data_IF_074513420287
#
_entry.id   IF_074513420287
#
_cell.length_a   1.000
_cell.length_b   1.000
_cell.length_c   1.000
_cell.angle_alpha   90.00
_cell.angle_beta   90.00
_cell.angle_gamma   90.00
#
_symmetry.space_group_name_H-M   'P 1'
#
loop_
_entity.id
_entity.type
_entity.pdbx_description
1 polymer ?
#
# COMPACT_ATOMS: atom_id res chain seq x y z
N UNK A 1 9.93 23.72 -23.37
CA UNK A 1 11.83 23.86 -21.91
C UNK A 1 11.71 22.71 -21.09
N UNK A 2 12.84 21.89 -21.60
CA UNK A 2 13.34 20.95 -21.21
C UNK A 2 13.72 20.95 -19.63
N UNK A 3 12.94 20.61 -19.04
CA UNK A 3 13.28 20.55 -17.36
C UNK A 3 14.33 19.25 -16.83
N UNK A 4 15.21 19.27 -16.66
CA UNK A 4 15.96 17.92 -15.77
C UNK A 4 15.65 17.98 -14.74
N UNK A 5 14.89 17.09 -14.15
CA UNK A 5 14.36 16.18 -12.93
C UNK A 5 15.49 15.31 -11.81
N UNK A 6 15.82 15.41 -10.76
CA UNK A 6 17.03 14.62 -10.00
C UNK A 6 15.64 13.19 -9.50
N UNK A 7 16.44 12.64 -10.35
CA UNK A 7 15.99 11.07 -9.91
C UNK A 7 16.67 10.05 -9.24
N UNK A 8 16.02 9.60 -7.83
CA UNK A 8 16.45 9.03 -6.89
C UNK A 8 15.63 7.27 -7.05
N UNK A 9 16.24 6.66 -5.99
CA UNK A 9 15.79 5.10 -5.92
C UNK A 9 14.67 5.02 -5.50
N UNK A 10 13.62 4.02 -5.54
CA UNK A 10 12.26 3.82 -5.11
C UNK A 10 12.46 2.16 -4.53
N UNK A 11 13.33 1.81 -3.58
CA UNK A 11 13.67 0.67 -2.76
C UNK A 11 12.72 0.37 -2.56
N UNK A 12 11.87 -1.39 -2.20
CA UNK A 12 11.21 -1.68 -1.58
C UNK A 12 11.53 -2.25 0.05
N UNK A 13 10.59 -1.45 0.63
CA UNK A 13 10.32 -1.54 2.22
C UNK A 13 10.45 -3.13 2.67
N UNK A 14 11.46 -3.06 3.69
CA UNK A 14 11.85 -4.66 4.00
C UNK A 14 11.23 -4.71 5.27
N UNK A 15 11.57 -3.77 6.30
CA UNK A 15 10.68 -3.78 7.64
C UNK A 15 10.74 -2.51 8.38
N UNK A 16 10.13 -1.96 9.39
CA UNK A 16 9.34 -0.81 10.28
C UNK A 16 10.18 -0.91 11.36
N UNK A 17 11.51 0.23 11.58
CA UNK A 17 12.78 0.15 12.16
C UNK A 17 11.77 0.43 13.76
N UNK A 18 10.56 1.23 13.60
CA UNK A 18 9.75 1.76 15.12
C UNK A 18 8.71 1.08 15.53
N UNK A 19 8.80 -0.31 14.67
CA UNK A 19 7.31 -1.04 15.35
C UNK A 19 7.63 -1.45 16.85
N UNK A 20 8.33 -1.77 17.52
CA UNK A 20 7.89 -2.39 18.72
C UNK A 20 7.48 -0.83 19.45
N UNK A 21 8.07 0.51 19.12
CA UNK A 21 7.21 1.41 19.84
C UNK A 21 5.76 1.65 19.16
N UNK A 22 5.95 1.65 18.11
CA UNK A 22 4.38 1.56 17.46
C UNK A 22 3.00 0.67 18.17
N UNK A 23 3.72 -0.52 18.49
CA UNK A 23 3.01 -1.59 19.45
C UNK A 23 2.41 -1.10 21.22
N UNK A 24 3.51 -0.64 21.16
CA UNK A 24 3.68 0.10 22.47
C UNK A 24 2.48 1.35 22.74
N UNK A 25 2.76 2.20 22.15
CA UNK A 25 1.65 2.96 21.49
C UNK A 25 0.03 2.56 21.21
N UNK A 26 -0.36 1.88 20.45
CA UNK A 26 -1.47 1.26 20.41
C UNK A 26 -1.91 0.32 21.56
N UNK A 27 -0.82 -0.09 21.99
CA UNK A 27 -1.54 -1.21 23.21
C UNK A 27 -1.75 -0.19 24.48
N UNK A 28 -1.72 0.85 24.23
CA UNK A 28 -2.36 2.26 25.03
C UNK A 28 -3.61 3.11 24.30
N UNK A 29 -4.03 2.43 23.60
CA UNK A 29 -5.23 3.23 23.06
C UNK A 29 -4.93 4.15 22.53
N UNK A 30 -3.64 4.51 22.10
CA UNK A 30 -3.11 6.09 20.84
C UNK A 30 -3.53 5.48 19.38
N UNK A 31 -3.90 6.69 18.57
CA UNK A 31 -4.26 6.69 17.32
C UNK A 31 -2.41 7.06 16.79
N UNK A 32 -1.82 6.01 16.11
CA UNK A 32 -0.65 6.05 15.99
C UNK A 32 -0.26 6.82 14.34
N UNK A 33 0.22 7.69 13.78
CA UNK A 33 0.62 8.08 12.52
C UNK A 33 2.17 7.48 12.24
N UNK A 34 2.49 6.82 11.66
CA UNK A 34 4.02 6.23 10.75
C UNK A 34 4.08 6.26 9.52
N UNK A 35 5.14 6.04 9.19
CA UNK A 35 5.84 5.60 7.94
C UNK A 35 5.37 6.59 6.98
N UNK A 36 4.99 8.29 7.36
CA UNK A 36 5.22 9.71 6.79
C UNK A 36 6.06 9.75 5.46
N UNK A 37 5.21 9.90 4.38
CA UNK A 37 5.92 9.50 2.95
C UNK A 37 6.51 8.64 2.75
N UNK A 38 6.31 7.25 3.38
CA UNK A 38 6.93 5.90 3.08
C UNK A 38 7.63 5.79 4.17
N UNK A 39 8.36 6.72 5.07
CA UNK A 39 9.15 6.73 5.80
C UNK A 39 10.68 6.70 5.27
N UNK A 40 11.34 7.06 6.61
CA UNK A 40 13.15 7.52 6.16
C UNK A 40 13.91 6.09 5.37
N UNK A 41 14.36 5.96 4.46
CA UNK A 41 15.04 4.72 3.94
C UNK A 41 16.39 4.46 4.43
N UNK A 42 16.61 3.43 5.29
CA UNK A 42 18.05 3.10 6.17
C UNK A 42 17.94 1.91 5.44
N UNK A 43 19.55 2.01 6.08
CA UNK A 43 19.84 0.15 5.61
C UNK A 43 21.20 0.25 6.93
N UNK A 44 21.28 -1.00 6.61
CA UNK A 44 22.90 -1.97 8.09
C UNK A 44 23.81 -1.64 6.97
N UNK A 45 24.47 -0.23 7.32
CA UNK A 45 26.19 -0.81 7.12
C UNK A 45 26.60 -1.50 8.45
N UNK A 46 27.89 -2.11 7.78
CA UNK A 46 28.86 -3.15 8.50
C UNK A 46 29.47 -2.51 9.20
N UNK A 47 29.81 -1.53 9.49
CA UNK A 47 30.66 -0.42 10.08
C UNK A 47 30.13 0.78 10.94
N UNK A 48 29.02 1.74 10.32
CA UNK A 48 28.91 2.69 10.73
C UNK A 48 27.47 2.14 11.31
N UNK A 49 26.77 0.97 11.16
CA UNK A 49 25.36 0.62 12.03
C UNK A 49 24.54 0.91 11.08
N UNK A 50 23.50 1.87 11.51
CA UNK A 50 23.07 2.17 10.55
C UNK A 50 22.28 3.69 9.81
N UNK A 51 22.25 3.62 8.67
CA UNK A 51 22.64 4.56 7.51
C UNK A 51 21.61 5.04 6.90
N UNK A 52 21.19 6.30 6.64
CA UNK A 52 20.49 6.86 5.70
C UNK A 52 20.92 6.65 4.38
N UNK A 53 19.87 6.55 3.31
CA UNK A 53 19.79 6.77 1.77
C UNK A 53 18.82 7.73 1.27
N UNK A 54 19.74 8.03 0.12
CA UNK A 54 18.77 9.32 -0.27
C UNK A 54 18.04 8.45 -1.55
N UNK A 55 17.02 8.10 -0.77
CA UNK A 55 15.53 6.99 -2.05
C UNK A 55 14.51 7.54 -1.17
N UNK A 56 13.14 7.32 -2.05
CA UNK A 56 12.08 7.41 -1.86
C UNK A 56 11.42 5.64 -1.93
N UNK A 57 10.76 6.02 -0.15
CA UNK A 57 10.00 4.53 -0.33
C UNK A 57 8.79 4.66 -0.68
N UNK A 58 7.95 3.44 -1.29
CA UNK A 58 6.23 3.90 -1.61
C UNK A 58 5.92 3.97 -0.37
N UNK A 59 4.38 4.99 -0.36
CA UNK A 59 4.05 4.50 0.90
C UNK A 59 2.79 3.58 0.87
N UNK A 60 2.53 3.16 -0.08
CA UNK A 60 1.31 2.08 -0.16
C UNK A 60 1.96 0.70 0.12
N UNK A 61 3.03 0.96 -0.44
CA UNK A 61 3.91 -0.79 0.43
C UNK A 61 4.68 -0.20 1.77
N UNK A 62 5.35 0.82 2.13
CA UNK A 62 5.44 0.90 3.36
C UNK A 62 4.62 0.91 4.27
N UNK A 63 3.05 1.45 4.40
CA UNK A 63 1.78 0.79 4.60
C UNK A 63 1.45 -0.89 4.76
N UNK A 64 1.99 -1.68 3.73
CA UNK A 64 1.41 -2.83 3.70
C UNK A 64 2.36 -3.65 4.65
N UNK A 65 3.67 -2.94 4.54
CA UNK A 65 4.57 -3.55 5.39
C UNK A 65 4.71 -3.69 7.10
N UNK A 66 3.53 -1.97 7.31
CA UNK A 66 3.58 -1.76 8.92
C UNK A 66 2.27 -2.62 8.99
N UNK A 67 1.18 -2.78 8.03
CA UNK A 67 -0.22 -3.65 8.65
C UNK A 67 -0.03 -5.10 9.27
N UNK A 68 1.35 -5.70 8.12
CA UNK A 68 1.40 -7.13 7.55
C UNK A 68 2.20 -7.34 9.33
N UNK A 69 3.36 -6.44 9.84
CA UNK A 69 4.43 -6.51 11.10
C UNK A 69 3.21 -6.34 12.06
N UNK A 70 2.09 -5.54 12.08
CA UNK A 70 1.42 -4.97 13.47
C UNK A 70 0.15 -6.50 13.21
N UNK A 71 0.21 -7.10 12.44
CA UNK A 71 -0.59 -8.39 12.19
C UNK A 71 -2.18 -7.57 12.02
N UNK A 72 -2.52 -6.71 11.38
CA UNK A 72 -3.75 -5.69 11.29
C UNK A 72 -4.53 -6.93 11.11
N UNK A 73 -5.68 -6.44 10.78
CA UNK A 73 -6.83 -7.26 10.49
C UNK A 73 -7.41 -6.77 9.21
N UNK A 74 -7.05 -5.58 8.66
CA UNK A 74 -8.22 -4.94 7.61
C UNK A 74 -6.49 -3.74 7.30
N UNK A 75 -6.08 -3.35 6.06
CA UNK A 75 -5.52 -2.47 5.12
C UNK A 75 -6.27 -2.30 3.90
N UNK A 76 -6.16 -0.87 4.29
CA UNK A 76 -7.05 0.33 3.69
C UNK A 76 -6.24 1.03 3.35
N UNK A 77 -6.71 1.18 1.99
CA UNK A 77 -6.18 2.00 1.29
C UNK A 77 -6.73 3.12 0.72
N UNK A 78 -6.83 4.34 0.87
CA UNK A 78 -7.88 5.60 0.68
C UNK A 78 -7.09 6.50 -0.42
N UNK A 79 -7.85 6.59 -1.55
CA UNK A 79 -7.22 7.42 -2.79
C UNK A 79 -8.40 8.24 -3.27
N UNK A 80 -8.49 8.50 -4.65
CA UNK A 80 -9.15 9.63 -5.16
C UNK A 80 -10.16 8.72 -6.42
N UNK A 81 -10.41 7.55 -6.32
CA UNK A 81 -11.59 6.84 -7.31
C UNK A 81 -12.11 5.91 -6.00
N UNK A 82 -13.72 5.45 -6.33
CA UNK A 82 -14.30 4.95 -5.56
C UNK A 82 -14.13 3.24 -5.75
N UNK A 83 -13.44 2.58 -6.52
CA UNK A 83 -12.48 1.51 -6.86
C UNK A 83 -11.77 1.45 -7.50
N UNK A 84 -11.50 0.04 -7.43
CA UNK A 84 -9.99 -0.41 -9.11
C UNK A 84 -10.99 -0.40 -10.07
N UNK A 85 -10.62 -0.58 -11.18
CA UNK A 85 -11.48 -0.88 -12.24
C UNK A 85 -10.27 -1.36 -13.25
N UNK A 86 -10.83 -2.62 -14.03
CA UNK A 86 -10.43 -2.75 -15.29
C UNK A 86 -10.91 -2.10 -16.59
N UNK A 87 -10.29 -1.62 -17.83
CA UNK A 87 -10.42 -0.83 -19.06
C UNK A 87 -10.41 0.78 -18.39
N UNK A 88 -9.61 0.94 -17.68
CA UNK A 88 -9.60 2.85 -17.24
C UNK A 88 -10.08 3.88 -18.46
N UNK A 89 -10.95 4.77 -18.46
CA UNK A 89 -11.00 5.33 -19.49
C UNK A 89 -11.45 5.03 -20.89
N UNK A 90 -12.06 4.15 -21.10
CA UNK A 90 -12.61 2.70 -22.07
C UNK A 90 -13.81 2.43 -22.01
N UNK A 91 -14.82 2.53 -22.89
CA UNK A 91 -16.52 2.34 -22.76
C UNK A 91 -16.07 0.50 -22.42
N UNK A 92 -14.95 0.17 -21.98
CA UNK A 92 -15.17 -1.51 -21.52
C UNK A 92 -14.99 -1.06 -20.06
N UNK A 93 -14.93 -0.21 -19.12
CA UNK A 93 -14.36 0.33 -18.14
C UNK A 93 -15.43 -0.31 -17.04
N UNK A 94 -14.78 -0.74 -15.84
CA UNK A 94 -16.08 -1.53 -15.12
C UNK A 94 -15.24 -1.69 -13.36
N UNK A 95 -15.71 -1.41 -12.70
CA UNK A 95 -15.07 -1.53 -10.83
C UNK A 95 -15.41 -2.98 -10.78
N UNK A 96 -13.97 -3.30 -9.76
CA UNK A 96 -13.65 -4.57 -9.30
C UNK A 96 -14.65 -4.58 -8.34
N UNK A 97 -15.43 -5.14 -7.77
CA UNK A 97 -15.97 -4.99 -6.49
C UNK A 97 -15.13 -5.74 -5.35
N UNK A 98 -14.27 -7.16 -5.76
CA UNK A 98 -13.60 -7.90 -5.04
C UNK A 98 -12.36 -8.70 -6.11
N UNK A 99 -11.79 -8.82 -5.62
CA UNK A 99 -10.36 -9.90 -6.28
C UNK A 99 -10.14 -10.44 -5.19
N UNK A 100 -9.29 -12.10 -6.00
CA UNK A 100 -8.20 -12.74 -5.18
C UNK A 100 -7.11 -12.15 -5.44
N UNK A 101 -6.09 -12.60 -4.51
CA UNK A 101 -4.62 -12.32 -4.73
C UNK A 101 -4.21 -12.60 -6.00
N UNK A 102 -4.80 -14.39 -6.78
CA UNK A 102 -4.44 -14.76 -8.01
C UNK A 102 -4.88 -13.54 -8.80
N UNK A 103 -6.22 -13.44 -8.99
CA UNK A 103 -6.68 -12.55 -9.88
C UNK A 103 -6.37 -11.02 -9.68
N UNK A 104 -5.45 -10.32 -9.02
CA UNK A 104 -4.84 -9.28 -8.69
C UNK A 104 -3.50 -9.31 -9.73
N UNK A 105 -3.25 -10.69 -9.27
CA UNK A 105 -1.38 -10.92 -10.30
C UNK A 105 -1.30 -11.16 -11.27
N UNK A 106 -2.48 -12.03 -11.81
CA UNK A 106 -3.01 -11.45 -13.11
C UNK A 106 -3.16 -10.72 -13.74
N UNK A 107 -3.91 -9.64 -12.83
CA UNK A 107 -4.45 -8.22 -13.89
C UNK A 107 -3.31 -7.34 -14.20
N UNK A 108 -2.61 -7.33 -13.01
CA UNK A 108 -1.36 -6.81 -13.24
C UNK A 108 0.07 -7.72 -14.34
N UNK A 109 -0.06 -8.51 -14.27
CA UNK A 109 0.69 -9.20 -15.59
C UNK A 109 -0.16 -8.58 -17.03
N UNK A 110 -0.62 -8.27 -17.33
CA UNK A 110 -2.16 -8.41 -18.22
C UNK A 110 -1.68 -6.67 -18.72
N UNK A 111 -1.19 -6.17 -17.65
CA UNK A 111 -1.13 -4.14 -17.24
C UNK A 111 -2.39 -3.58 -17.29
N UNK A 112 -3.44 -4.37 -16.25
CA UNK A 112 -5.10 -3.57 -16.08
C UNK A 112 -4.92 -2.19 -15.67
N UNK A 113 -3.42 -2.37 -14.34
CA UNK A 113 -3.69 -0.93 -13.79
C UNK A 113 -2.79 -0.04 -14.09
N UNK A 114 -3.32 1.56 -14.23
CA UNK A 114 -1.88 2.20 -14.78
C UNK A 114 -0.81 2.53 -13.87
N UNK A 115 0.15 2.30 -14.75
CA UNK A 115 1.70 3.02 -13.83
C UNK A 115 2.02 3.95 -13.07
N UNK A 116 2.79 3.15 -11.95
CA UNK A 116 2.81 4.77 -10.80
C UNK A 116 1.34 5.18 -10.52
N UNK A 117 0.05 4.81 -10.70
CA UNK A 117 -1.32 5.28 -9.84
C UNK A 117 -1.88 4.10 -9.23
N UNK A 118 -2.27 3.08 -9.54
CA UNK A 118 -3.20 2.01 -9.16
C UNK A 118 -2.46 0.20 -9.25
N UNK A 119 -1.29 0.34 -10.05
CA UNK A 119 -0.80 -0.61 -9.63
C UNK A 119 -0.31 -0.77 -8.91
N UNK A 120 0.73 0.20 -8.01
CA UNK A 120 1.49 0.17 -7.05
C UNK A 120 0.43 -0.82 -5.71
N UNK A 121 -0.83 0.56 -5.53
CA UNK A 121 -1.46 0.55 -4.76
C UNK A 121 -1.84 -1.28 -4.43
N UNK A 122 -2.55 -1.73 -5.48
CA UNK A 122 -2.81 -3.02 -6.12
C UNK A 122 -2.08 -4.20 -5.47
N UNK A 123 -0.88 -3.93 -6.13
CA UNK A 123 0.83 -5.00 -5.54
C UNK A 123 0.31 -4.64 -3.80
N UNK A 124 0.37 -3.15 -2.92
CA UNK A 124 1.17 -3.55 -2.04
C UNK A 124 -0.65 -4.04 -1.20
N UNK A 125 -1.75 -4.26 -1.57
CA UNK A 125 -3.05 -4.48 -0.92
C UNK A 125 -2.74 -6.35 -1.13
N UNK A 126 -2.43 -6.52 -2.19
CA UNK A 126 -2.06 -8.14 -2.29
C UNK A 126 -0.60 -8.71 -2.03
N UNK A 127 0.23 -7.78 -1.14
CA UNK A 127 1.41 -8.29 -0.85
C UNK A 127 1.09 -8.42 0.88
N UNK A 128 0.69 -7.29 0.84
CA UNK A 128 -0.62 -7.57 2.74
C UNK A 128 -1.10 -8.59 2.93
N UNK A 129 -2.11 -8.89 2.08
CA UNK A 129 -3.24 -10.08 2.26
C UNK A 129 -2.63 -11.08 1.96
N UNK A 130 -1.51 -11.40 1.34
CA UNK A 130 -0.50 -12.96 0.94
C UNK A 130 0.46 -13.24 2.10
N UNK A 131 1.16 -11.90 2.94
CA UNK A 131 1.57 -12.25 4.01
C UNK A 131 0.93 -12.06 5.66
N UNK A 132 -0.68 -11.98 5.34
CA UNK A 132 -1.50 -11.97 6.78
C UNK A 132 -2.78 -13.40 5.96
N UNK A 133 -3.42 -12.97 7.16
CA UNK A 133 -4.94 -13.57 6.67
C UNK A 133 -5.81 -12.56 6.67
N UNK A 134 -5.37 -11.30 7.27
CA UNK A 134 -6.49 -10.30 6.67
C UNK A 134 -7.18 -10.17 5.30
N UNK A 135 -7.87 -8.79 5.58
CA UNK A 135 -8.16 -8.57 3.58
C UNK A 135 -7.67 -6.95 3.79
N UNK A 136 -7.73 -6.38 2.34
CA UNK A 136 -7.36 -5.46 1.99
C UNK A 136 -8.37 -4.66 1.54
N UNK A 137 -8.21 -3.49 1.25
CA UNK A 137 -9.77 -2.33 0.68
C UNK A 137 -8.92 -1.17 0.05
N UNK A 138 -9.41 -1.23 -1.61
CA UNK A 138 -8.97 0.08 -1.86
C UNK A 138 -10.57 1.03 -2.21
N UNK A 139 -10.29 2.11 -2.02
CA UNK A 139 -11.53 2.84 -2.06
C UNK A 139 -11.20 4.47 -2.09
N UNK A 140 -12.23 5.66 -2.18
CA UNK A 140 -12.07 6.68 -2.04
C UNK A 140 -12.33 7.33 -0.41
N UNK A 141 -11.61 8.39 -0.12
CA UNK A 141 -11.29 8.82 0.82
C UNK A 141 -13.26 9.03 1.78
N UNK A 142 -14.16 9.49 1.00
CA UNK A 142 -15.07 10.00 1.43
C UNK A 142 -15.81 8.51 1.66
N UNK A 143 -15.57 7.22 1.20
CA UNK A 143 -16.19 5.88 1.69
C UNK A 143 -15.88 5.20 2.29
N UNK A 144 -14.50 5.47 2.53
CA UNK A 144 -13.87 4.76 3.81
C UNK A 144 -14.43 4.36 4.84
N UNK A 145 -15.67 4.60 5.62
CA UNK A 145 -16.09 4.02 6.51
C UNK A 145 -17.34 2.84 5.65
N UNK A 146 -18.08 3.86 4.73
CA UNK A 146 -18.71 2.49 4.18
C UNK A 146 -18.21 0.86 3.47
N UNK A 147 -17.24 1.28 3.14
CA UNK A 147 -16.44 0.39 2.39
C UNK A 147 -15.56 -0.90 3.84
N UNK A 148 -15.27 -0.57 4.47
CA UNK A 148 -14.86 -1.26 6.10
C UNK A 148 -16.24 -2.05 6.57
N UNK A 149 -17.59 -1.45 6.01
CA UNK A 149 -18.63 -2.10 6.39
C UNK A 149 -18.95 -3.13 5.05
N UNK A 150 -18.39 -2.99 4.40
CA UNK A 150 -18.52 -3.93 2.83
C UNK A 150 -19.60 -3.69 1.99
N UNK A 151 -19.66 -1.85 2.08
CA UNK A 151 -20.18 -1.49 0.49
C UNK A 151 -19.46 -0.37 0.22
N UNK A 152 -18.95 -0.79 -1.15
CA UNK A 152 -18.35 0.21 -2.32
C UNK A 152 -16.49 -0.55 -2.01
N UNK A 153 -16.22 -0.03 -2.62
CA UNK A 153 -14.85 0.22 -2.58
C UNK A 153 -14.23 -1.59 -3.30
N UNK A 154 -13.02 -1.69 -3.53
CA UNK A 154 -12.35 -2.86 -3.92
C UNK A 154 -11.56 -3.44 -2.80
N UNK A 155 -12.33 -4.89 -2.79
CA UNK A 155 -11.82 -5.77 -1.68
C UNK A 155 -11.19 -6.77 -2.13
N UNK A 156 -9.75 -7.19 -1.63
CA UNK A 156 -8.55 -8.03 -1.72
C UNK A 156 -8.82 -8.81 -0.85
N UNK A 157 -8.66 -10.51 -1.12
CA UNK A 157 -8.87 -11.92 -0.39
C UNK A 157 -8.27 -12.68 -0.57
N UNK A 158 -7.83 -13.59 -0.06
CA UNK A 158 -6.56 -14.37 0.38
C UNK A 158 -6.80 -15.35 -1.66
#
# INVERSE_FOLDING_TARGET
KGHFRRVVGSPRPLAIHEIATIRTLLEHDTVVIACGGGGIPIYRDPVLGLEGVDAVVDKDLAAAVLASELGAELFLILTDVDAVYTGWGTEQQRAIASMSVAEADRLAGESAFGEGSMAPKVAAAADYVRRTKGRAIITELSRGRAAVQGVGGTEIVP
#
